data_IF_867414287521
#
_entry.id   IF_867414287521
#
_cell.length_a   1.000
_cell.length_b   1.000
_cell.length_c   1.000
_cell.angle_alpha   90.00
_cell.angle_beta   90.00
_cell.angle_gamma   90.00
#
_symmetry.space_group_name_H-M   'P 1'
#
loop_
_entity.id
_entity.type
_entity.pdbx_description
1 polymer ?
#
# COMPACT_ATOMS: atom_id res chain seq x y z
N UNK A 1 -21.08 -13.78 1.52
CA UNK A 1 -20.72 -12.45 2.48
C UNK A 1 -19.60 -13.36 3.91
N UNK A 2 -20.31 -13.35 4.95
CA UNK A 2 -19.30 -13.93 5.87
C UNK A 2 -18.17 -14.92 5.84
N UNK A 3 -18.02 -15.76 4.33
CA UNK A 3 -16.88 -16.93 4.34
C UNK A 3 -16.04 -15.90 3.58
N UNK A 4 -16.15 -14.86 2.77
CA UNK A 4 -15.10 -14.23 2.09
C UNK A 4 -14.35 -12.75 3.27
N UNK A 5 -15.20 -12.70 4.18
CA UNK A 5 -14.35 -11.58 5.33
C UNK A 5 -13.72 -12.47 6.05
N UNK A 6 -14.23 -14.09 6.51
CA UNK A 6 -13.51 -15.11 7.49
C UNK A 6 -12.03 -14.94 6.59
N UNK A 7 -12.18 -15.48 5.45
CA UNK A 7 -10.96 -15.54 4.32
C UNK A 7 -9.87 -14.47 4.56
N UNK A 8 -10.55 -13.40 4.30
CA UNK A 8 -9.16 -12.00 4.24
C UNK A 8 -8.95 -11.86 5.70
N UNK A 9 -9.60 -11.95 6.49
CA UNK A 9 -9.62 -11.47 8.14
C UNK A 9 -8.18 -13.16 8.55
N UNK A 10 -8.65 -14.45 8.27
CA UNK A 10 -7.92 -15.49 8.05
C UNK A 10 -6.17 -15.03 7.85
N UNK A 11 -6.21 -15.02 6.32
CA UNK A 11 -4.75 -14.44 5.98
C UNK A 11 -4.60 -13.13 6.18
N UNK A 12 -5.21 -12.60 6.63
CA UNK A 12 -4.28 -11.06 7.12
C UNK A 12 -4.01 -11.29 8.99
N UNK A 13 -4.38 -12.08 9.52
CA UNK A 13 -4.05 -12.41 10.71
C UNK A 13 -2.73 -13.72 10.69
N UNK A 14 -2.89 -14.30 9.70
CA UNK A 14 -1.59 -15.36 9.48
C UNK A 14 -0.18 -14.61 8.86
N UNK A 15 -0.29 -13.42 7.92
CA UNK A 15 0.74 -13.07 7.63
C UNK A 15 1.00 -12.44 9.45
N UNK A 16 0.50 -11.50 10.13
CA UNK A 16 0.79 -10.51 10.93
C UNK A 16 1.60 -11.77 12.20
N UNK A 17 1.09 -12.95 12.26
CA UNK A 17 1.64 -14.11 13.05
C UNK A 17 3.34 -14.22 12.83
N UNK A 18 3.27 -13.46 10.90
CA UNK A 18 5.20 -14.43 10.34
C UNK A 18 5.67 -13.13 10.83
N UNK A 19 5.31 -11.79 11.07
CA UNK A 19 6.17 -10.59 11.09
C UNK A 19 7.30 -10.39 12.06
N UNK A 20 6.67 -10.71 13.03
CA UNK A 20 8.30 -11.33 14.53
C UNK A 20 8.90 -11.84 13.97
N UNK A 21 8.90 -12.89 13.01
CA UNK A 21 10.49 -13.70 12.32
C UNK A 21 11.28 -12.27 11.83
N UNK A 22 10.85 -11.67 10.78
CA UNK A 22 11.57 -11.02 10.17
C UNK A 22 11.57 -9.96 10.57
N UNK A 23 11.20 -9.00 12.16
CA UNK A 23 11.54 -7.60 12.62
C UNK A 23 11.46 -7.61 14.15
N UNK A 24 12.39 -6.80 14.81
CA UNK A 24 11.94 -6.84 16.13
C UNK A 24 10.76 -5.94 16.64
N UNK A 25 9.67 -7.12 17.24
CA UNK A 25 8.76 -6.02 17.10
C UNK A 25 7.95 -5.43 18.16
N UNK A 26 8.03 -3.91 18.60
CA UNK A 26 8.02 -3.39 19.93
C UNK A 26 6.27 -2.94 19.62
N UNK A 27 5.59 -2.40 20.88
CA UNK A 27 4.35 -2.26 20.47
C UNK A 27 4.08 -0.47 19.59
N UNK A 28 4.80 -0.16 19.18
CA UNK A 28 4.66 0.38 18.18
C UNK A 28 5.20 0.37 16.60
N UNK A 29 5.78 -0.83 16.46
CA UNK A 29 5.66 -1.21 14.75
C UNK A 29 4.38 -1.56 14.15
N UNK A 30 3.05 -1.80 15.00
CA UNK A 30 1.86 -1.66 14.60
C UNK A 30 1.19 -0.42 13.71
N UNK A 31 1.78 0.75 14.28
CA UNK A 31 1.63 2.02 13.98
C UNK A 31 2.29 2.27 13.05
N UNK A 32 3.81 1.82 12.77
CA UNK A 32 4.64 2.56 11.64
C UNK A 32 4.44 1.45 10.14
N UNK A 33 2.92 0.45 10.87
CA UNK A 33 2.90 -0.30 9.27
C UNK A 33 1.60 -0.21 8.52
N UNK A 34 0.36 0.36 10.18
CA UNK A 34 -0.48 0.96 9.83
C UNK A 34 -0.70 2.34 8.64
N UNK A 35 0.63 2.69 8.88
CA UNK A 35 0.66 3.82 7.89
C UNK A 35 0.95 3.77 6.33
N UNK A 36 1.74 3.10 6.14
CA UNK A 36 2.34 2.64 4.49
C UNK A 36 1.27 1.69 3.91
N UNK A 37 -0.06 0.74 4.72
CA UNK A 37 -0.88 -0.06 4.53
C UNK A 37 -1.55 0.88 4.29
N UNK A 38 -2.22 1.63 4.60
CA UNK A 38 -3.03 2.53 3.98
C UNK A 38 -2.78 3.47 2.68
N UNK A 39 -1.56 3.99 2.68
CA UNK A 39 -0.64 4.54 1.45
C UNK A 39 -1.03 3.93 0.36
N UNK A 40 -0.46 2.46 0.51
CA UNK A 40 -0.59 1.17 -0.56
C UNK A 40 -2.05 0.72 -0.88
N UNK A 41 -2.82 0.96 -0.33
CA UNK A 41 -4.54 0.98 -1.07
C UNK A 41 -5.08 1.90 -1.40
N UNK A 42 -4.61 2.98 -1.29
CA UNK A 42 -5.13 4.38 -1.38
C UNK A 42 -4.45 4.56 -2.90
N UNK A 43 -3.26 4.42 -3.10
CA UNK A 43 -2.52 4.49 -4.33
C UNK A 43 -3.59 3.86 -5.07
N UNK A 44 -3.94 2.48 -4.75
CA UNK A 44 -4.13 1.25 -5.72
C UNK A 44 -5.82 1.61 -6.09
N UNK A 45 -6.49 2.28 -5.13
CA UNK A 45 -7.53 2.75 -5.50
C UNK A 45 -8.74 1.79 -4.68
N UNK A 46 -9.58 2.26 -3.56
CA UNK A 46 -10.62 1.88 -2.65
C UNK A 46 -11.43 0.55 -3.30
N UNK A 47 -12.00 1.15 -5.06
CA UNK A 47 -13.10 0.16 -5.34
C UNK A 47 -12.65 -0.81 -6.61
N UNK A 48 -11.44 -0.99 -6.30
CA UNK A 48 -10.67 -2.04 -7.70
C UNK A 48 -9.57 -3.16 -6.47
N UNK A 49 -9.81 -4.14 -6.97
CA UNK A 49 -9.17 -5.22 -6.31
C UNK A 49 -7.20 -5.54 -7.28
N UNK A 50 -7.80 -5.43 -8.53
CA UNK A 50 -6.59 -4.98 -9.26
C UNK A 50 -5.61 -4.28 -9.01
N UNK A 51 -6.44 -2.85 -8.73
CA UNK A 51 -5.72 -1.59 -8.78
C UNK A 51 -4.89 -1.71 -7.30
N UNK A 52 -5.94 -2.26 -6.22
CA UNK A 52 -5.39 -1.96 -5.18
C UNK A 52 -3.65 -3.23 -4.57
N UNK A 53 -4.02 -4.29 -5.84
CA UNK A 53 -2.53 -4.92 -5.49
C UNK A 53 -1.42 -4.62 -6.16
N UNK A 54 -1.69 -3.86 -7.70
CA UNK A 54 -0.75 -3.06 -8.02
C UNK A 54 -0.08 -1.65 -7.26
N UNK A 55 -1.18 -1.18 -6.66
CA UNK A 55 -0.62 0.08 -5.50
C UNK A 55 0.20 -0.52 -4.28
N UNK A 56 -0.49 -1.65 -3.93
CA UNK A 56 1.00 -2.28 -2.74
C UNK A 56 2.18 -2.99 -3.69
N UNK A 57 1.91 -2.94 -4.24
CA UNK A 57 3.60 -4.23 -4.86
C UNK A 57 4.60 -2.75 -4.91
N UNK A 58 3.96 -1.12 -5.44
CA UNK A 58 4.56 -0.36 -6.09
C UNK A 58 5.41 0.18 -4.68
N UNK A 59 4.32 0.52 -3.77
CA UNK A 59 4.81 1.25 -2.47
C UNK A 59 5.40 0.23 -1.59
N UNK A 60 5.51 -1.03 -1.67
CA UNK A 60 6.01 -2.17 -0.84
C UNK A 60 7.88 -1.85 -1.69
N UNK A 61 8.02 -2.12 -2.91
CA UNK A 61 9.22 -2.05 -3.37
C UNK A 61 9.38 -0.52 -3.25
N UNK A 62 9.26 0.34 -3.09
CA UNK A 62 9.71 1.76 -2.71
C UNK A 62 10.34 1.80 -1.70
N UNK A 63 9.47 1.25 -0.37
CA UNK A 63 9.53 1.32 0.82
C UNK A 63 11.18 0.46 1.14
N UNK A 64 11.48 -0.80 -0.12
CA UNK A 64 12.71 -1.73 0.34
C UNK A 64 13.49 -1.23 -0.21
N UNK A 65 13.32 -0.36 -1.72
CA UNK A 65 14.58 0.21 -2.08
C UNK A 65 15.06 1.30 -1.34
N UNK A 66 14.30 2.53 -0.88
CA UNK A 66 14.69 3.60 0.25
C UNK A 66 15.13 3.20 1.35
N UNK A 67 14.25 1.66 2.17
CA UNK A 67 14.82 1.23 3.33
C UNK A 67 16.60 1.03 2.73
N UNK A 68 16.97 0.13 2.21
CA UNK A 68 18.24 0.22 1.62
C UNK A 68 19.13 0.98 1.73
N UNK A 69 18.62 2.02 0.43
CA UNK A 69 19.02 3.39 0.06
C UNK A 69 19.90 4.06 1.52
N UNK A 70 18.96 4.05 3.14
CA UNK A 70 19.01 4.59 4.17
C UNK A 70 19.96 3.73 4.86
N UNK A 71 20.11 2.31 4.73
CA UNK A 71 20.91 1.51 4.93
C UNK A 71 21.91 2.04 4.75
N UNK A 72 22.24 1.87 3.83
CA UNK A 72 24.08 2.66 3.60
C UNK A 72 24.35 3.83 3.72
N UNK A 73 23.55 4.62 4.24
CA UNK A 73 24.07 6.11 4.47
C UNK A 73 24.50 6.37 6.23
N UNK A 74 24.36 5.19 7.00
CA UNK A 74 24.16 5.21 8.54
C UNK A 74 23.31 6.02 8.90
N UNK A 75 22.40 6.52 8.59
CA UNK A 75 21.46 7.27 9.62
C UNK A 75 20.31 6.24 9.67
N UNK A 76 19.88 6.53 11.72
CA UNK A 76 18.72 5.70 12.03
C UNK A 76 17.30 5.85 11.44
N UNK A 77 16.63 4.90 11.17
CA UNK A 77 15.47 4.44 11.22
C UNK A 77 14.06 4.99 11.16
N UNK A 78 14.66 6.58 12.07
CA UNK A 78 13.43 7.16 12.01
C UNK A 78 12.65 7.58 11.01
N UNK A 79 13.57 7.50 9.36
CA UNK A 79 12.43 8.25 8.29
C UNK A 79 11.75 7.72 7.67
N UNK A 80 11.35 6.09 8.55
CA UNK A 80 10.81 5.30 7.15
C UNK A 80 8.81 6.08 7.72
N UNK A 81 8.54 6.85 8.34
CA UNK A 81 7.16 7.89 8.21
C UNK A 81 7.17 9.05 7.28
N UNK A 82 8.32 9.37 6.81
CA UNK A 82 8.42 10.30 6.10
C UNK A 82 8.10 9.48 4.20
N UNK A 83 8.69 8.60 4.05
CA UNK A 83 7.98 8.05 3.25
C UNK A 83 6.59 6.81 2.99
N UNK A 84 5.92 7.54 4.17
CA UNK A 84 4.74 7.18 3.87
C UNK A 84 4.14 8.61 4.08
N UNK A 85 4.35 9.67 4.16
CA UNK A 85 3.99 10.91 3.83
C UNK A 85 4.29 11.39 2.23
N UNK A 86 5.21 11.11 2.10
CA UNK A 86 5.76 11.10 0.71
C UNK A 86 4.91 10.44 -0.52
N UNK A 87 4.28 9.28 -0.34
CA UNK A 87 3.70 8.18 -0.79
C UNK A 87 2.26 8.86 -1.20
N UNK A 88 1.92 9.52 0.27
CA UNK A 88 0.10 9.85 -0.10
C UNK A 88 0.32 10.91 -0.51
N UNK A 89 1.64 12.01 -0.81
CA UNK A 89 1.66 13.07 -1.54
C UNK A 89 1.51 12.47 -3.17
N UNK A 90 2.62 11.97 -3.17
CA UNK A 90 2.74 11.61 -4.41
C UNK A 90 1.67 10.87 -5.17
N UNK A 91 0.95 9.94 -4.26
CA UNK A 91 -0.82 9.40 -5.20
C UNK A 91 -1.71 10.88 -5.43
N UNK A 92 -1.48 11.40 -3.94
CA UNK A 92 -2.55 12.56 -4.93
C UNK A 92 -2.01 13.63 -5.86
N UNK A 93 -0.25 13.59 -5.87
CA UNK A 93 -0.06 14.47 -7.65
C UNK A 93 -0.42 13.36 -8.18
N UNK A 94 -0.11 12.43 -8.68
CA UNK A 94 -0.23 11.45 -9.97
C UNK A 94 -1.84 10.83 -10.24
N UNK A 95 -2.59 10.60 -9.35
CA UNK A 95 -4.01 10.09 -9.41
C UNK A 95 -4.97 10.50 -8.53
N UNK A 96 -5.72 11.85 -8.28
CA UNK A 96 -6.16 11.82 -7.06
C UNK A 96 -7.65 10.99 -7.10
N UNK A 97 -7.40 9.53 -8.13
CA UNK A 97 -8.67 8.51 -7.90
C UNK A 97 -7.75 7.25 -8.13
N UNK A 98 -6.70 7.60 -7.89
CA UNK A 98 -5.45 5.97 -7.68
C UNK A 98 -5.34 5.22 -9.30
N UNK A 99 -5.00 4.57 -9.66
CA UNK A 99 -4.16 3.65 -11.20
C UNK A 99 -5.59 3.40 -11.14
N UNK A 100 -6.49 2.72 -10.83
CA UNK A 100 -7.82 2.07 -10.90
C UNK A 100 -8.93 3.35 -11.70
N UNK A 101 -8.52 4.90 -11.81
CA UNK A 101 -9.20 5.18 -12.29
C UNK A 101 -8.90 5.55 -13.78
N UNK A 102 -7.80 5.19 -14.39
CA UNK A 102 -7.35 5.37 -15.34
C UNK A 102 -7.84 4.02 -16.18
N UNK A 103 -8.36 3.13 -15.66
CA UNK A 103 -9.00 1.62 -16.68
C UNK A 103 -10.21 2.20 -16.97
N UNK A 104 -11.09 2.70 -15.50
CA UNK A 104 -12.47 3.13 -15.88
C UNK A 104 -12.98 4.16 -16.61
N UNK A 105 -11.81 5.01 -16.64
CA UNK A 105 -12.15 6.31 -17.81
C UNK A 105 -12.06 5.79 -19.16
N UNK A 106 -11.86 4.56 -19.56
CA UNK A 106 -10.96 4.07 -21.07
C UNK A 106 -12.07 3.02 -21.42
N UNK A 107 -13.45 2.43 -20.14
CA UNK A 107 -14.31 1.52 -20.91
C UNK A 107 -15.35 2.60 -21.06
N UNK A 108 -15.68 3.73 -20.56
CA UNK A 108 -16.82 4.25 -20.41
C UNK A 108 -17.14 5.25 -21.93
N UNK A 109 -15.96 5.57 -23.00
CA UNK A 109 -15.92 6.34 -24.15
C UNK A 109 -16.52 5.59 -25.26
N UNK A 110 -16.77 4.16 -25.18
CA UNK A 110 -16.86 3.23 -26.25
C UNK A 110 -18.73 2.49 -26.03
N UNK A 111 -19.11 3.09 -24.80
CA UNK A 111 -20.77 2.90 -24.57
C UNK A 111 -21.71 3.89 -24.38
N UNK A 112 -21.30 5.14 -24.87
CA UNK A 112 -22.36 6.22 -25.69
C UNK A 112 -22.62 6.32 -26.45
N UNK A 113 -21.93 5.72 -27.29
CA UNK A 113 -22.35 5.51 -29.30
C UNK A 113 -23.25 4.29 -29.96
N UNK A 114 -24.36 3.83 -29.07
CA UNK A 114 -24.98 2.94 -29.42
C UNK A 114 -26.48 3.21 -28.71
#
# INVERSE_FOLDING_TARGET
FALSWFLSGALAASAGVFLPFRVMVNPDTGWFMLLPTFAAVTVGGIGSLSGSVAGAYLIGFSETVFAYQLAQMGVSTAYRPLLTFAAIIATLLASPRGISGLWSARGWSLRRRS
#
